data_IF_136751694001
#
_entry.id   IF_136751694001
#
_cell.length_a   1.000
_cell.length_b   1.000
_cell.length_c   1.000
_cell.angle_alpha   90.00
_cell.angle_beta   90.00
_cell.angle_gamma   90.00
#
_symmetry.space_group_name_H-M   'P 1'
#
loop_
_entity.id
_entity.type
_entity.pdbx_description
1 polymer ?
#
# COMPACT_ATOMS: atom_id res chain seq x y z
N UNK A 1 -14.22 -5.52 6.34
CA UNK A 1 -13.14 -5.99 6.72
C UNK A 1 -12.52 -6.89 7.95
N UNK A 2 -11.85 -7.70 7.89
CA UNK A 2 -11.63 -8.26 8.94
C UNK A 2 -11.10 -7.48 9.41
N UNK A 3 -10.30 -7.70 11.19
CA UNK A 3 -9.65 -7.09 11.90
C UNK A 3 -8.14 -6.77 11.62
N UNK A 4 -7.39 -8.56 10.33
CA UNK A 4 -6.48 -8.58 10.04
C UNK A 4 -6.47 -7.76 8.95
N UNK A 5 -7.56 -7.35 7.78
CA UNK A 5 -7.68 -6.21 6.84
C UNK A 5 -7.04 -4.56 7.60
N UNK A 6 -7.96 -4.63 8.76
CA UNK A 6 -7.87 -3.11 9.34
C UNK A 6 -5.97 -3.00 9.83
N UNK A 7 -5.68 -4.01 10.10
CA UNK A 7 -4.01 -3.61 10.83
C UNK A 7 -3.43 -3.88 9.48
N UNK A 8 -3.69 -4.61 8.17
CA UNK A 8 -2.56 -4.60 7.39
C UNK A 8 -3.40 -3.08 6.46
N UNK A 9 -4.38 -2.55 5.98
CA UNK A 9 -4.58 -1.24 5.82
C UNK A 9 -3.85 0.01 6.74
N UNK A 10 -3.80 0.03 7.93
CA UNK A 10 -3.05 0.85 8.82
C UNK A 10 -1.37 0.48 8.01
N UNK A 11 -1.14 -0.45 8.28
CA UNK A 11 0.49 -0.67 7.84
C UNK A 11 0.75 -0.59 6.27
N UNK A 12 -0.30 -0.08 5.67
CA UNK A 12 0.11 0.66 4.33
C UNK A 12 -0.39 1.56 4.33
N UNK A 13 -0.95 2.48 4.76
CA UNK A 13 -1.17 3.55 5.02
C UNK A 13 0.23 4.39 5.52
N UNK A 14 1.11 3.73 6.77
CA UNK A 14 2.25 4.12 7.25
C UNK A 14 3.22 4.03 6.19
N UNK A 15 3.44 3.00 5.49
CA UNK A 15 4.64 2.78 4.17
C UNK A 15 4.17 3.65 3.28
N UNK A 16 3.14 3.64 2.57
CA UNK A 16 2.91 4.52 1.52
C UNK A 16 2.63 5.68 1.53
N UNK A 17 2.49 6.04 2.72
CA UNK A 17 2.54 7.81 2.97
C UNK A 17 3.70 8.61 3.28
N UNK A 18 4.12 7.77 4.54
CA UNK A 18 4.93 7.85 5.63
C UNK A 18 6.79 7.53 5.50
N UNK A 19 6.83 6.55 5.31
CA UNK A 19 8.00 5.45 5.57
C UNK A 19 7.90 4.01 4.89
N UNK A 20 8.49 4.59 3.64
CA UNK A 20 8.16 3.68 2.40
C UNK A 20 9.77 2.57 2.84
N UNK A 21 10.42 3.30 3.28
CA UNK A 21 12.28 3.05 4.04
C UNK A 21 12.36 1.58 4.61
N UNK A 22 10.69 1.31 5.40
CA UNK A 22 10.34 0.09 6.42
C UNK A 22 10.62 -1.04 5.45
N UNK A 23 9.95 -0.88 3.99
CA UNK A 23 10.00 -2.14 3.27
C UNK A 23 11.33 -2.29 2.53
N UNK A 24 11.88 -0.78 2.31
CA UNK A 24 12.92 -0.39 1.41
C UNK A 24 12.05 -0.55 -0.15
N UNK A 25 10.82 0.32 0.02
CA UNK A 25 9.89 0.54 -1.07
C UNK A 25 10.33 1.72 -1.66
N UNK A 26 10.63 1.03 -2.79
CA UNK A 26 10.28 2.71 -3.74
C UNK A 26 8.96 3.06 -4.01
N UNK A 27 8.79 4.57 -4.22
CA UNK A 27 7.71 5.20 -4.66
C UNK A 27 8.14 6.09 -5.87
N UNK A 28 7.37 5.80 -6.70
CA UNK A 28 7.76 7.17 -7.78
C UNK A 28 7.89 8.37 -7.73
N UNK A 29 7.91 9.35 -8.12
CA UNK A 29 7.35 11.05 -8.01
C UNK A 29 5.96 10.91 -7.58
N UNK A 30 5.04 10.16 -8.57
CA UNK A 30 3.57 10.17 -8.02
C UNK A 30 2.69 9.38 -6.93
N UNK A 31 3.88 8.64 -6.01
CA UNK A 31 3.54 7.85 -4.79
C UNK A 31 3.77 5.88 -5.26
N UNK A 32 3.42 6.17 -6.86
CA UNK A 32 3.14 4.68 -7.08
C UNK A 32 4.36 3.32 -6.39
N UNK A 33 3.82 2.72 -5.90
CA UNK A 33 4.95 1.32 -5.85
C UNK A 33 4.48 -0.19 -6.20
N UNK A 34 5.28 -0.90 -6.28
CA UNK A 34 5.07 -2.21 -7.25
C UNK A 34 4.29 -3.17 -6.47
N UNK A 35 3.13 -3.62 -6.72
CA UNK A 35 2.77 -5.09 -6.01
C UNK A 35 3.57 -5.81 -5.42
N UNK A 36 4.41 -6.27 -6.57
CA UNK A 36 4.76 -7.44 -7.00
C UNK A 36 6.05 -7.39 -5.88
N UNK A 37 6.76 -5.80 -5.79
CA UNK A 37 7.49 -5.48 -4.70
C UNK A 37 7.23 -5.71 -2.99
N UNK A 38 5.83 -5.06 -3.30
CA UNK A 38 4.75 -4.92 -1.88
C UNK A 38 4.94 -5.83 -0.64
N UNK A 39 4.08 -6.84 -1.74
CA UNK A 39 3.59 -8.10 -1.12
C UNK A 39 4.68 -8.90 -0.42
N UNK A 40 5.72 -9.34 -1.01
CA UNK A 40 7.04 -10.32 -0.25
C UNK A 40 7.46 -9.33 0.89
N UNK A 41 7.90 -8.07 0.57
CA UNK A 41 8.49 -6.90 1.51
C UNK A 41 7.51 -7.46 2.51
N UNK A 42 6.44 -7.19 2.25
CA UNK A 42 5.38 -7.16 3.89
C UNK A 42 5.30 -8.08 4.41
N UNK A 43 5.22 -9.18 3.33
CA UNK A 43 5.55 -10.74 4.16
C UNK A 43 6.49 -10.83 5.31
N UNK A 44 7.84 -10.43 4.43
CA UNK A 44 9.14 -10.56 4.52
C UNK A 44 9.63 -9.90 6.38
N UNK A 45 8.23 -8.41 6.30
CA UNK A 45 8.71 -7.36 7.26
C UNK A 45 7.46 -8.41 8.96
N UNK A 46 6.95 -9.87 8.16
CA UNK A 46 5.46 -10.09 9.07
C UNK A 46 4.97 -10.06 9.10
N UNK A 47 4.02 -9.18 7.81
CA UNK A 47 2.68 -8.98 7.41
C UNK A 47 2.10 -9.75 6.49
N UNK A 48 1.00 -10.64 7.01
CA UNK A 48 0.00 -11.42 6.45
C UNK A 48 -0.50 -10.74 5.30
N UNK A 49 -0.08 -10.65 4.15
CA UNK A 49 -0.26 -9.76 2.94
C UNK A 49 -0.44 -10.12 2.36
N UNK A 50 -1.67 -10.89 1.22
CA UNK A 50 -1.84 -11.40 0.13
C UNK A 50 -2.37 -10.67 -0.88
N UNK A 51 -2.46 -10.99 -2.00
CA UNK A 51 -2.81 -10.37 -3.49
C UNK A 51 -4.15 -10.23 -3.18
N UNK A 52 -4.82 -11.50 -2.70
CA UNK A 52 -6.46 -11.30 -2.41
C UNK A 52 -6.91 -10.60 -1.30
N UNK A 53 -5.43 -10.43 -0.15
CA UNK A 53 -6.49 -9.22 1.06
C UNK A 53 -5.88 -7.68 0.63
N UNK A 54 -4.87 -7.96 0.00
CA UNK A 54 -4.79 -6.66 -0.98
C UNK A 54 -5.72 -6.23 -1.40
N UNK A 55 -6.68 -6.73 -2.44
CA UNK A 55 -7.63 -6.59 -3.55
C UNK A 55 -8.98 -5.97 -2.45
N UNK A 56 -8.64 -6.74 -1.48
CA UNK A 56 -10.14 -6.86 -0.72
C UNK A 56 -9.97 -5.25 0.09
N UNK A 57 -8.64 -4.89 0.83
CA UNK A 57 -8.18 -3.85 1.34
C UNK A 57 -8.31 -2.59 0.33
N UNK A 58 -8.16 -2.45 -1.19
CA UNK A 58 -8.43 -1.35 -1.81
C UNK A 58 -9.81 -1.29 -2.30
N UNK A 59 -10.53 -2.43 -2.35
CA UNK A 59 -11.81 -2.75 -2.86
C UNK A 59 -12.74 -2.02 -1.73
N UNK A 60 -12.55 -2.58 -0.77
CA UNK A 60 -13.54 -1.82 0.61
C UNK A 60 -13.04 -0.89 1.48
N UNK A 61 -12.35 -0.27 1.05
CA UNK A 61 -11.88 0.87 1.29
C UNK A 61 -12.80 2.25 1.77
N UNK A 62 -13.36 2.36 2.77
CA UNK A 62 -14.91 3.77 2.73
C UNK A 62 -14.08 4.64 1.99
N UNK A 63 -13.01 5.30 1.97
CA UNK A 63 -12.34 6.54 1.87
C UNK A 63 -11.69 6.55 0.66
N UNK A 64 -11.48 4.95 0.05
CA UNK A 64 -10.65 5.51 -1.38
C UNK A 64 -9.30 5.42 -1.16
N UNK A 65 -8.43 4.78 0.50
CA UNK A 65 -7.50 5.52 0.33
C UNK A 65 -6.15 4.87 -0.31
N UNK A 66 -6.35 3.80 -1.38
CA UNK A 66 -5.17 3.43 -1.80
C UNK A 66 -6.31 3.07 -3.20
N UNK A 67 -5.10 3.30 -4.52
CA UNK A 67 -5.62 3.03 -5.70
C UNK A 67 -4.56 2.22 -6.23
N UNK A 68 -5.00 1.07 -6.79
CA UNK A 68 -4.48 0.08 -7.94
C UNK A 68 -3.97 1.51 -9.76
N UNK A 69 -3.12 0.80 -10.41
CA UNK A 69 -2.95 1.52 -11.25
C UNK A 69 -3.90 0.65 -12.13
N UNK A 70 -3.96 1.03 -13.51
CA UNK A 70 -4.60 0.76 -14.66
C UNK A 70 -4.57 -0.52 -14.97
N UNK A 71 -3.32 -1.10 -14.72
CA UNK A 71 -3.03 -2.65 -15.02
C UNK A 71 -2.84 -3.35 -13.93
N UNK A 72 -3.21 -2.85 -12.93
CA UNK A 72 -3.42 -3.27 -11.20
C UNK A 72 -1.65 -3.90 -10.41
N UNK A 73 -0.72 -3.03 -11.40
CA UNK A 73 0.83 -3.64 -10.97
C UNK A 73 0.96 -2.91 -10.03
N UNK A 74 0.74 -1.88 -9.63
CA UNK A 74 1.56 -0.88 -8.68
C UNK A 74 0.29 -0.21 -8.13
N UNK A 75 0.26 -0.02 -6.92
CA UNK A 75 -0.73 0.85 -5.52
C UNK A 75 0.37 2.04 -5.32
N UNK A 76 -0.47 2.94 -5.17
CA UNK A 76 -0.35 4.26 -4.33
C UNK A 76 -1.50 4.54 -3.13
N UNK A 77 -1.46 5.46 -2.01
CA UNK A 77 -1.84 6.16 -1.53
C UNK A 77 -3.00 7.21 -2.15
N UNK A 78 -3.97 7.11 -1.71
CA UNK A 78 -4.85 8.46 -2.84
C UNK A 78 -4.49 10.23 -2.07
N UNK A 79 -4.44 9.78 -1.19
CA UNK A 79 -3.95 11.21 -0.29
C UNK A 79 -3.25 11.20 0.64
N UNK A 80 -2.50 12.50 1.57
CA UNK A 80 -1.77 12.29 2.50
C UNK A 80 -0.63 11.99 2.86
N UNK A 81 0.37 12.26 1.63
CA UNK A 81 1.59 11.92 1.33
C UNK A 81 2.21 13.10 2.56
N UNK A 82 3.21 12.62 3.04
CA UNK A 82 4.09 13.07 4.27
C UNK A 82 5.76 13.53 3.42
N UNK A 83 5.76 12.38 2.59
CA UNK A 83 7.11 12.72 1.94
C UNK A 83 6.80 13.22 0.71
N UNK A 84 8.01 14.16 -0.28
CA UNK A 84 7.81 14.37 -1.63
C UNK A 84 7.52 13.72 -2.54
N UNK A 85 6.23 13.74 -2.95
CA UNK A 85 5.51 12.93 -3.82
C UNK A 85 4.73 13.84 -5.06
N UNK A 86 4.69 14.58 -6.53
CA UNK A 86 4.11 15.11 -7.15
C UNK A 86 2.55 14.46 -7.55
N UNK A 87 2.04 15.04 -6.68
CA UNK A 87 0.27 14.20 -6.79
C UNK A 87 -0.47 14.80 -7.75
#
# INVERSE_FOLDING_TARGET
MSTEDKSVSKFLSLVLRHKPEILSLHLDENGWASVDELIPKAQAHGVSLTPASLNRIVATNDKKRFQFSEDGQRIRASQGHSIAVDL
#
